data_IF_984491171968
#
_entry.id   IF_984491171968
#
_cell.length_a   1.000
_cell.length_b   1.000
_cell.length_c   1.000
_cell.angle_alpha   90.00
_cell.angle_beta   90.00
_cell.angle_gamma   90.00
#
_symmetry.space_group_name_H-M   'P 1'
#
loop_
_entity.id
_entity.type
_entity.pdbx_description
1 polymer ?
#
# COMPACT_ATOMS: atom_id res chain seq x y z
N UNK A 1 4.06 -4.49 -12.30
CA UNK A 1 2.71 -3.83 -13.43
C UNK A 1 1.96 -2.31 -12.69
N UNK A 2 1.91 -2.40 -11.39
CA UNK A 2 1.57 -0.96 -10.22
C UNK A 2 2.27 0.58 -10.92
N UNK A 3 3.38 0.54 -11.28
CA UNK A 3 3.82 2.09 -11.27
C UNK A 3 3.42 3.72 -12.17
N UNK A 4 3.00 2.71 -13.15
CA UNK A 4 2.60 3.92 -14.62
C UNK A 4 1.27 4.41 -13.68
N UNK A 5 0.14 3.02 -13.22
CA UNK A 5 -1.29 3.55 -12.82
C UNK A 5 -1.48 4.54 -11.83
N UNK A 6 -0.13 4.62 -11.08
CA UNK A 6 0.02 5.18 -9.49
C UNK A 6 0.64 6.87 -10.04
N UNK A 7 1.64 6.76 -10.90
CA UNK A 7 2.37 7.98 -11.63
C UNK A 7 1.24 8.71 -12.27
N UNK A 8 0.52 8.32 -13.29
CA UNK A 8 -0.38 8.93 -13.76
C UNK A 8 -2.10 9.25 -13.09
N UNK A 9 -2.36 8.47 -12.19
CA UNK A 9 -2.99 9.13 -10.95
C UNK A 9 -3.01 10.17 -10.14
N UNK A 10 -1.45 10.14 -9.56
CA UNK A 10 -0.85 11.20 -8.64
C UNK A 10 -0.92 12.62 -9.66
N UNK A 11 -0.32 12.12 -10.83
CA UNK A 11 -0.19 13.88 -11.67
C UNK A 11 -1.71 14.35 -12.15
N UNK A 12 -2.68 13.19 -12.42
CA UNK A 12 -4.00 14.02 -13.00
C UNK A 12 -4.86 14.17 -11.88
N UNK A 13 -4.68 13.56 -10.60
CA UNK A 13 -5.62 13.48 -9.72
C UNK A 13 -5.09 14.05 -8.11
N UNK A 14 -4.23 13.78 -7.68
CA UNK A 14 -3.74 14.11 -6.76
C UNK A 14 -2.63 15.81 -6.54
N UNK A 15 -1.60 15.90 -7.62
CA UNK A 15 -0.41 16.81 -7.63
C UNK A 15 -1.53 18.18 -7.77
N UNK A 16 -2.00 18.19 -9.07
CA UNK A 16 -3.21 19.19 -8.65
C UNK A 16 -4.10 19.90 -7.65
N UNK A 17 -3.86 18.99 -6.58
CA UNK A 17 -4.65 19.32 -5.62
C UNK A 17 -3.83 20.12 -4.27
N UNK A 18 -2.72 19.52 -4.79
CA UNK A 18 -1.48 19.89 -3.76
C UNK A 18 -1.02 18.39 -2.88
N UNK A 19 -1.98 17.46 -3.20
CA UNK A 19 -1.11 16.28 -2.51
C UNK A 19 0.07 15.13 -3.00
N UNK A 20 0.41 14.68 -2.38
CA UNK A 20 1.32 13.53 -2.62
C UNK A 20 0.72 12.04 -2.37
N UNK A 21 0.70 11.18 -3.09
CA UNK A 21 0.09 10.18 -2.95
C UNK A 21 1.05 9.31 -2.49
N UNK A 22 0.90 8.38 -1.04
CA UNK A 22 1.96 7.75 -0.91
C UNK A 22 1.35 6.07 -1.00
N UNK A 23 0.31 5.63 -0.53
CA UNK A 23 -0.15 4.07 -1.26
C UNK A 23 -1.42 4.16 -2.21
N UNK A 24 -1.44 3.17 -2.81
CA UNK A 24 -3.00 2.74 -3.50
C UNK A 24 -2.96 1.29 -3.91
N UNK A 25 -4.03 0.55 -3.92
CA UNK A 25 -4.20 -0.54 -3.76
C UNK A 25 -5.72 -0.36 -4.30
N UNK A 26 -5.87 -2.07 -5.36
CA UNK A 26 -6.59 -1.86 -6.00
C UNK A 26 -7.76 -2.81 -5.14
N UNK A 27 -9.44 -2.25 -5.07
CA UNK A 27 -10.23 -3.22 -4.51
C UNK A 27 -10.97 -3.88 -5.47
N UNK A 28 -11.16 -5.15 -4.69
CA UNK A 28 -12.32 -5.96 -5.27
C UNK A 28 -13.77 -5.10 -6.03
N UNK A 29 -14.40 -5.11 -6.98
CA UNK A 29 -15.62 -4.78 -7.53
C UNK A 29 -16.26 -5.38 -8.22
N UNK A 30 -17.60 -5.83 -8.22
CA UNK A 30 -18.43 -6.81 -9.36
C UNK A 30 -18.97 -5.99 -9.69
N UNK A 31 -18.29 -4.62 -10.53
CA UNK A 31 -18.47 -3.75 -11.07
C UNK A 31 -17.55 -3.33 -12.47
N UNK A 32 -17.57 -3.46 -13.73
CA UNK A 32 -16.57 -3.23 -14.66
C UNK A 32 -15.87 -2.28 -14.42
N UNK A 33 -16.14 -1.41 -13.43
CA UNK A 33 -14.88 0.03 -13.13
C UNK A 33 -14.32 -0.79 -12.17
N UNK A 34 -13.43 0.10 -11.97
CA UNK A 34 -12.24 -0.02 -11.54
C UNK A 34 -12.14 0.76 -10.00
N UNK A 35 -11.98 0.35 -8.55
CA UNK A 35 -11.87 0.84 -7.58
C UNK A 35 -10.53 0.90 -7.09
N UNK A 36 -9.75 2.60 -6.45
CA UNK A 36 -8.68 1.98 -6.01
C UNK A 36 -8.57 2.89 -4.60
N UNK A 37 -8.49 1.98 -3.52
CA UNK A 37 -7.68 3.12 -1.86
C UNK A 37 -6.75 3.49 -1.85
N UNK A 38 -6.99 4.62 -1.64
CA UNK A 38 -5.56 5.56 -1.78
C UNK A 38 -5.37 5.75 -0.21
N UNK A 39 -3.79 6.50 0.13
CA UNK A 39 -3.60 7.40 1.08
C UNK A 39 -2.70 8.40 0.51
N UNK A 40 -3.14 9.53 0.82
CA UNK A 40 -2.24 10.79 0.10
C UNK A 40 -2.28 11.66 1.57
N UNK A 41 -0.92 12.81 1.31
CA UNK A 41 -0.27 13.67 2.60
C UNK A 41 -1.14 14.94 1.34
N UNK A 42 -1.93 15.92 2.14
CA UNK A 42 -1.80 17.41 1.51
C UNK A 42 -0.87 18.40 1.99
N UNK A 43 -0.13 19.39 2.11
CA UNK A 43 0.16 20.19 1.68
C UNK A 43 0.44 21.00 3.11
N UNK A 44 -0.97 20.81 4.24
CA UNK A 44 -0.85 20.75 5.49
C UNK A 44 -0.61 20.11 6.61
N UNK A 45 0.36 18.80 5.46
CA UNK A 45 0.21 17.61 6.34
C UNK A 45 -0.93 16.83 6.93
N UNK A 46 -1.89 16.97 6.58
CA UNK A 46 -3.61 16.32 6.66
C UNK A 46 -3.53 15.20 5.90
N UNK A 47 -3.69 14.05 6.41
CA UNK A 47 -3.46 12.34 5.44
C UNK A 47 -4.90 12.34 5.16
N UNK A 48 -5.28 12.02 4.22
CA UNK A 48 -6.25 11.48 3.63
C UNK A 48 -6.40 10.37 2.87
N UNK A 49 -7.49 9.74 3.27
CA UNK A 49 -7.53 7.95 2.75
C UNK A 49 -8.92 8.67 1.63
N UNK A 50 -8.99 7.89 0.38
CA UNK A 50 -9.96 7.91 -0.84
C UNK A 50 -10.29 6.64 -1.62
N UNK A 51 -11.24 6.81 -1.73
CA UNK A 51 -11.71 5.68 -2.65
C UNK A 51 -11.27 6.50 -4.44
N UNK A 52 -10.58 5.98 -4.94
CA UNK A 52 -10.62 6.47 -6.24
C UNK A 52 -11.20 5.65 -7.29
N UNK A 53 -12.08 6.40 -8.40
CA UNK A 53 -12.62 5.11 -9.19
C UNK A 53 -12.13 5.68 -10.83
N UNK A 54 -11.47 4.88 -11.24
CA UNK A 54 -10.77 4.81 -12.39
C UNK A 54 -11.78 4.07 -14.00
N UNK A 55 -11.69 4.80 -14.94
CA UNK A 55 -12.48 4.09 -15.91
C UNK A 55 -11.74 5.09 -17.41
N UNK A 56 -12.19 4.56 -18.63
CA UNK A 56 -11.50 5.10 -19.52
C UNK A 56 -12.61 5.79 -20.27
N UNK A 57 -12.24 6.93 -20.67
CA UNK A 57 -13.36 7.33 -21.61
C UNK A 57 -12.47 7.36 -23.19
N UNK A 58 -12.76 7.28 -23.90
CA UNK A 58 -12.15 6.58 -25.40
C UNK A 58 -10.93 5.90 -25.44
N UNK A 59 -9.58 6.56 -25.30
CA UNK A 59 -8.41 6.67 -25.13
C UNK A 59 -7.36 7.25 -23.98
N UNK A 60 -8.12 7.82 -23.25
CA UNK A 60 -7.80 8.73 -21.79
C UNK A 60 -8.36 7.81 -20.62
N UNK A 61 -7.85 7.99 -19.88
CA UNK A 61 -7.87 7.41 -18.24
C UNK A 61 -8.19 8.26 -17.15
N UNK A 62 -9.61 8.48 -17.08
CA UNK A 62 -9.87 9.07 -16.00
C UNK A 62 -10.14 8.81 -14.68
N UNK A 63 -9.58 9.72 -13.58
CA UNK A 63 -9.90 9.55 -12.07
C UNK A 63 -10.62 9.95 -11.31
N UNK A 64 -11.79 9.66 -10.24
CA UNK A 64 -12.27 10.59 -9.73
C UNK A 64 -12.55 10.08 -8.48
N UNK A 65 -12.22 11.18 -7.15
CA UNK A 65 -12.56 10.95 -5.97
C UNK A 65 -14.19 10.26 -5.63
N UNK A 66 -14.52 9.27 -4.91
CA UNK A 66 -16.10 8.85 -4.93
C UNK A 66 -16.17 9.00 -3.62
N UNK A 67 -15.35 9.05 -2.62
CA UNK A 67 -15.68 9.25 -1.17
C UNK A 67 -13.77 9.44 -0.46
N UNK A 68 -14.22 10.15 0.37
CA UNK A 68 -12.56 10.53 0.70
C UNK A 68 -12.82 10.78 2.34
N UNK A 69 -12.06 10.56 3.54
CA UNK A 69 -12.09 10.35 4.93
C UNK A 69 -10.53 11.11 5.60
N UNK A 70 -10.44 11.75 6.39
CA UNK A 70 -9.33 12.11 7.19
C UNK A 70 -8.84 11.18 7.72
N UNK A 71 -7.84 10.76 7.90
CA UNK A 71 -6.60 9.76 8.71
C UNK A 71 -7.31 9.88 10.24
N UNK A 72 -7.30 11.05 11.09
CA UNK A 72 -7.51 11.78 12.43
C UNK A 72 -8.66 11.02 12.61
N UNK A 73 -9.89 10.95 11.49
CA UNK A 73 -11.11 10.28 12.33
C UNK A 73 -10.97 8.89 12.20
N UNK A 74 -10.00 8.09 12.01
CA UNK A 74 -10.16 6.46 12.10
C UNK A 74 -9.91 5.88 13.24
N UNK A 75 -10.70 5.18 13.97
CA UNK A 75 -10.90 4.75 15.11
C UNK A 75 -9.77 3.53 15.01
N UNK A 76 -10.38 2.56 14.25
CA UNK A 76 -9.98 1.46 14.08
C UNK A 76 -9.92 0.75 12.55
N UNK A 77 -9.10 -0.08 12.69
CA UNK A 77 -8.87 -1.32 11.13
C UNK A 77 -9.09 -2.58 11.36
N UNK A 78 -9.40 -3.27 11.09
CA UNK A 78 -10.01 -4.60 11.22
C UNK A 78 -9.66 -5.26 10.02
N UNK A 79 -8.37 -6.47 9.90
CA UNK A 79 -8.13 -7.30 9.21
C UNK A 79 -9.28 -8.57 8.96
N UNK A 80 -9.99 -8.42 9.83
CA UNK A 80 -11.37 -9.73 10.14
C UNK A 80 -11.00 -10.92 10.74
N UNK A 81 -9.90 -11.48 9.81
CA UNK A 81 -9.33 -12.95 10.12
C UNK A 81 -7.54 -12.20 9.61
N UNK A 82 -6.88 -12.95 10.85
CA UNK A 82 -5.19 -12.87 10.58
C UNK A 82 -4.58 -14.25 10.16
N UNK A 83 -5.44 -15.26 10.28
CA UNK A 83 -4.76 -16.54 10.15
C UNK A 83 -5.71 -17.08 9.13
N UNK A 84 -6.13 -16.36 8.26
CA UNK A 84 -6.69 -17.02 6.65
C UNK A 84 -6.18 -15.60 5.64
N UNK A 85 -5.85 -16.46 4.48
CA UNK A 85 -6.16 -15.63 3.44
C UNK A 85 -7.63 -15.06 3.05
N UNK A 86 -7.59 -14.09 3.79
CA UNK A 86 -8.76 -12.94 3.41
C UNK A 86 -8.60 -11.21 2.84
N UNK A 87 -9.05 -10.74 1.94
CA UNK A 87 -8.38 -9.63 1.63
C UNK A 87 -10.00 -8.65 2.23
N UNK A 88 -10.42 -8.92 2.94
CA UNK A 88 -11.77 -8.11 3.23
C UNK A 88 -11.14 -7.34 4.74
N UNK A 89 -11.59 -6.12 4.67
CA UNK A 89 -11.29 -5.60 6.05
C UNK A 89 -12.42 -4.05 6.28
N UNK A 90 -11.85 -3.65 7.15
CA UNK A 90 -13.13 -2.87 7.72
C UNK A 90 -12.52 -1.70 8.19
N UNK A 91 -12.86 -0.59 7.91
CA UNK A 91 -12.06 1.01 8.70
C UNK A 91 -13.36 1.33 8.92
N UNK A 92 -13.32 1.76 10.77
CA UNK A 92 -14.11 2.75 11.64
C UNK A 92 -13.56 4.16 11.33
N UNK A 93 -14.98 4.53 11.13
CA UNK A 93 -14.81 6.59 11.04
C UNK A 93 -16.07 6.34 11.85
N UNK A 94 -16.79 7.33 11.62
CA UNK A 94 -18.48 8.03 12.21
C UNK A 94 -19.41 6.47 11.81
N UNK A 95 -19.16 6.00 10.39
CA UNK A 95 -19.57 4.56 9.66
C UNK A 95 -18.78 4.11 9.67
N UNK A 96 -19.13 2.40 9.66
CA UNK A 96 -18.21 1.21 9.06
C UNK A 96 -17.95 1.08 7.69
N UNK A 97 -16.58 1.40 6.96
CA UNK A 97 -16.42 1.64 5.49
C UNK A 97 -15.96 -0.33 5.86
N UNK A 98 -16.46 -1.05 5.23
CA UNK A 98 -16.56 -2.66 4.70
C UNK A 98 -15.48 -2.67 3.09
N UNK A 99 -14.17 -3.04 2.97
CA UNK A 99 -13.45 -2.79 2.26
C UNK A 99 -13.45 -4.45 1.68
N UNK A 100 -13.33 -4.79 0.22
CA UNK A 100 -11.95 -5.55 0.27
C UNK A 100 -11.01 -5.23 -1.24
N UNK A 101 -9.76 -5.69 -0.71
CA UNK A 101 -8.64 -5.46 -1.34
C UNK A 101 -8.79 -6.37 -2.50
N UNK A 102 -7.69 -6.36 -4.03
CA UNK A 102 -7.76 -7.04 -4.77
C UNK A 102 -7.15 -8.59 -4.36
N UNK A 103 -6.29 -8.28 -3.06
CA UNK A 103 -5.67 -9.85 -2.73
C UNK A 103 -5.50 -9.06 -1.15
N UNK A 104 -4.73 -10.33 -0.50
CA UNK A 104 -4.57 -9.96 1.38
C UNK A 104 -3.31 -8.91 1.04
N UNK A 105 -2.09 -9.44 0.31
CA UNK A 105 -1.13 -8.93 0.59
C UNK A 105 -1.42 -7.04 0.61
N UNK A 106 -2.52 -6.68 -1.01
CA UNK A 106 -2.70 -5.55 -1.18
C UNK A 106 -3.30 -5.07 0.25
N UNK A 107 -4.16 -5.59 1.03
CA UNK A 107 -4.82 -5.68 2.49
C UNK A 107 -3.84 -5.06 3.54
N UNK A 108 -2.62 -5.88 3.68
CA UNK A 108 -1.42 -5.59 4.68
C UNK A 108 -0.67 -4.29 3.98
N UNK A 109 -0.38 -4.14 2.96
CA UNK A 109 0.23 -3.06 2.26
C UNK A 109 -0.46 -1.71 2.78
N UNK A 110 -1.67 -1.53 2.28
CA UNK A 110 -2.86 -0.63 3.20
C UNK A 110 -2.63 -0.09 3.84
N UNK A 111 -2.77 -1.22 5.12
CA UNK A 111 -2.96 -1.03 6.98
C UNK A 111 -1.49 -0.47 6.84
N UNK A 112 -0.29 -0.93 6.91
CA UNK A 112 1.02 -0.69 6.91
C UNK A 112 1.25 0.85 6.42
N UNK A 113 0.66 1.31 5.35
CA UNK A 113 0.09 3.16 5.03
C UNK A 113 0.03 3.43 5.63
N UNK A 114 -1.55 3.35 6.67
CA UNK A 114 -2.22 3.98 7.33
C UNK A 114 -1.31 3.73 8.39
N UNK A 115 -0.62 2.85 9.07
CA UNK A 115 0.34 3.13 10.28
C UNK A 115 0.89 3.94 10.53
N UNK A 116 1.94 3.92 9.24
CA UNK A 116 2.86 4.20 8.79
C UNK A 116 2.62 6.18 8.91
N UNK A 117 1.28 6.38 8.25
CA UNK A 117 1.02 8.08 7.96
C UNK A 117 0.95 8.37 9.33
N UNK A 118 -0.10 7.79 10.35
CA UNK A 118 -0.89 8.00 11.38
C UNK A 118 0.42 8.55 12.15
N UNK A 119 1.62 7.45 12.60
CA UNK A 119 3.25 7.82 13.49
C UNK A 119 3.14 8.93 12.98
N UNK A 120 3.44 9.23 11.46
CA UNK A 120 4.07 10.77 11.08
C UNK A 120 3.60 11.59 11.04
N UNK A 121 2.35 11.79 10.76
CA UNK A 121 1.04 12.70 10.80
C UNK A 121 0.35 13.10 11.72
N UNK A 122 -0.64 12.07 12.13
CA UNK A 122 -1.98 12.58 12.93
C UNK A 122 -1.78 11.79 14.19
N UNK A 123 -0.60 10.89 14.79
CA UNK A 123 -0.04 10.47 15.72
C UNK A 123 -1.77 10.31 16.92
N UNK A 124 -2.65 9.65 16.33
CA UNK A 124 -3.80 8.67 17.17
C UNK A 124 -3.16 7.70 17.38
N UNK A 125 -4.04 7.17 18.42
CA UNK A 125 -4.02 5.81 18.89
C UNK A 125 -5.22 5.20 18.06
N UNK A 126 -4.83 4.73 17.16
CA UNK A 126 -5.65 3.60 15.87
C UNK A 126 -5.74 2.26 16.28
N UNK A 127 -6.88 1.65 16.62
CA UNK A 127 -6.64 0.24 16.79
C UNK A 127 -6.92 -0.61 15.53
N UNK A 128 -5.49 -1.74 15.31
CA UNK A 128 -5.37 -2.54 14.71
C UNK A 128 -6.02 -3.82 14.90
N UNK A 129 -6.69 -4.34 14.69
CA UNK A 129 -7.31 -5.71 14.55
C UNK A 129 -7.03 -6.44 13.76
N UNK A 130 -7.35 -7.93 14.20
CA UNK A 130 -7.12 -8.83 13.27
C UNK A 130 -6.33 -8.80 12.15
N UNK A 131 -4.75 -8.42 12.23
CA UNK A 131 -3.94 -8.53 11.32
C UNK A 131 -2.61 -9.24 12.37
N UNK A 132 -2.34 -9.93 11.27
CA UNK A 132 -0.72 -10.71 12.08
C UNK A 132 0.20 -9.51 12.23
N UNK A 133 0.41 -9.24 13.46
CA UNK A 133 1.53 -8.28 14.04
C UNK A 133 2.85 -8.30 12.99
N UNK A 134 3.47 -9.32 12.73
CA UNK A 134 4.28 -9.64 11.92
C UNK A 134 4.51 -9.12 10.54
N UNK A 135 3.36 -8.93 9.80
CA UNK A 135 2.81 -8.00 8.68
C UNK A 135 3.03 -6.50 8.60
N UNK A 136 2.42 -6.05 10.03
CA UNK A 136 2.21 -4.79 10.20
C UNK A 136 3.23 -4.16 10.62
N UNK A 137 3.84 -4.43 11.65
CA UNK A 137 4.98 -3.92 12.03
C UNK A 137 6.71 -3.38 11.97
N UNK A 138 7.13 -2.10 11.72
CA UNK A 138 8.02 -2.07 10.51
C UNK A 138 9.27 -2.62 10.80
N UNK A 139 8.87 -3.66 11.96
CA UNK A 139 10.30 -3.92 12.84
C UNK A 139 11.18 -5.27 12.17
N UNK A 140 12.45 -4.64 11.84
CA UNK A 140 14.12 -5.39 11.76
C UNK A 140 14.49 -6.37 10.57
N UNK A 141 13.67 -6.84 9.98
CA UNK A 141 14.28 -7.72 8.99
C UNK A 141 14.20 -7.20 7.15
N UNK A 142 13.22 -6.26 7.23
CA UNK A 142 13.28 -5.62 5.99
C UNK A 142 13.25 -4.14 5.61
N UNK A 143 13.87 -3.26 6.87
CA UNK A 143 14.40 -1.82 6.72
C UNK A 143 15.59 -1.73 5.58
N UNK A 144 16.11 -2.69 5.56
CA UNK A 144 16.92 -2.37 4.46
C UNK A 144 16.07 -2.04 3.14
N UNK A 145 15.92 -0.70 2.80
CA UNK A 145 16.12 -0.22 1.39
C UNK A 145 15.68 -0.90 0.42
N UNK A 146 14.97 -1.47 -0.53
CA UNK A 146 14.50 -1.94 -1.50
C UNK A 146 15.73 -2.22 -2.55
N UNK A 147 16.73 -1.24 -2.74
CA UNK A 147 18.02 -1.63 -3.26
C UNK A 147 18.92 -2.21 -2.50
N UNK A 148 19.10 -2.24 -1.65
CA UNK A 148 20.18 -2.99 -1.11
C UNK A 148 19.92 -4.93 -0.59
N UNK A 149 18.23 -5.03 -0.32
CA UNK A 149 18.20 -6.37 -0.68
C UNK A 149 18.75 -7.48 -2.25
N UNK A 150 18.41 -6.25 -2.85
CA UNK A 150 18.50 -6.77 -4.38
C UNK A 150 20.45 -6.74 -4.89
N UNK A 151 21.00 -5.64 -4.21
CA UNK A 151 22.15 -5.35 -4.23
C UNK A 151 22.40 -6.75 -3.27
N UNK A 152 22.30 -6.60 -1.91
CA UNK A 152 22.79 -8.18 -1.50
C UNK A 152 22.77 -9.75 -1.70
N UNK A 153 21.72 -9.85 -2.37
CA UNK A 153 20.96 -10.63 -3.49
C UNK A 153 22.11 -11.07 -4.90
N UNK A 154 22.58 -10.11 -5.23
CA UNK A 154 23.54 -9.97 -6.96
C UNK A 154 24.66 -9.93 -5.83
N UNK A 155 24.81 -9.66 -4.66
CA UNK A 155 26.77 -10.41 -4.00
C UNK A 155 26.66 -11.26 -3.92
N UNK A 156 25.53 -12.33 -2.74
CA UNK A 156 25.60 -13.25 -2.84
C UNK A 156 25.72 -14.57 -3.90
N UNK A 157 24.87 -14.01 -5.03
CA UNK A 157 25.14 -15.11 -6.89
C UNK A 157 26.63 -14.64 -7.17
N UNK A 158 26.88 -13.39 -7.03
CA UNK A 158 28.65 -14.02 -7.26
C UNK A 158 29.83 -14.58 -6.16
N UNK A 159 29.48 -14.29 -5.23
CA UNK A 159 30.26 -15.16 -4.51
C UNK A 159 30.30 -16.29 -4.38
N UNK A 160 28.76 -16.90 -4.36
CA UNK A 160 28.50 -18.44 -5.06
C UNK A 160 28.83 -19.25 -5.82
N UNK A 161 28.93 -17.98 -7.41
CA UNK A 161 29.95 -18.40 -8.95
C UNK A 161 31.43 -18.48 -8.77
N UNK A 162 31.53 -17.35 -7.67
CA UNK A 162 33.07 -17.34 -7.59
C UNK A 162 33.70 -18.72 -6.89
N UNK A 163 32.68 -19.03 -5.58
CA UNK A 163 33.36 -20.18 -5.13
C UNK A 163 33.13 -21.16 -5.86
N UNK A 164 31.87 -21.46 -6.93
CA UNK A 164 32.06 -22.69 -7.88
C UNK A 164 33.14 -22.51 -8.28
N UNK A 165 33.63 -21.69 -9.59
CA UNK A 165 34.63 -21.62 -10.31
C UNK A 165 36.06 -22.25 -9.32
N UNK A 166 36.01 -21.77 -8.28
CA UNK A 166 37.44 -22.04 -7.31
C UNK A 166 37.58 -23.48 -7.06
N UNK A 167 36.59 -24.47 -6.49
CA UNK A 167 36.21 -25.46 -6.52
C UNK A 167 36.28 -26.73 -8.00
N UNK A 168 36.18 -26.18 -8.90
CA UNK A 168 36.65 -26.89 -10.55
C UNK A 168 38.23 -27.36 -10.05
N UNK A 169 37.93 -28.21 -9.99
CA UNK A 169 39.72 -28.88 -10.78
C UNK A 169 40.03 -28.54 -11.96
N UNK A 170 41.08 -27.81 -12.39
CA UNK A 170 41.94 -27.15 -13.32
C UNK A 170 42.19 -28.91 -14.25
N UNK A 171 42.13 -28.81 -15.30
CA UNK A 171 42.60 -30.09 -16.08
C UNK A 171 43.89 -30.20 -15.93
#
# INVERSE_FOLDING_TARGET
MSSLVKEDMEKKLFKPKGHTLYEFIETKSQLKERFYLCTSVAKRKEVHISLVKHYRVCLDEKYEIAEIWLLKDLEYIDGKDADTDNSHFDMKFEEICNMEAYSCASKYAFARSVIKLNTLYTKRDIKVINFDSSYIEDGVIWSSNNGDCLVLMRICFYASNLLCLSLCPLP
#
